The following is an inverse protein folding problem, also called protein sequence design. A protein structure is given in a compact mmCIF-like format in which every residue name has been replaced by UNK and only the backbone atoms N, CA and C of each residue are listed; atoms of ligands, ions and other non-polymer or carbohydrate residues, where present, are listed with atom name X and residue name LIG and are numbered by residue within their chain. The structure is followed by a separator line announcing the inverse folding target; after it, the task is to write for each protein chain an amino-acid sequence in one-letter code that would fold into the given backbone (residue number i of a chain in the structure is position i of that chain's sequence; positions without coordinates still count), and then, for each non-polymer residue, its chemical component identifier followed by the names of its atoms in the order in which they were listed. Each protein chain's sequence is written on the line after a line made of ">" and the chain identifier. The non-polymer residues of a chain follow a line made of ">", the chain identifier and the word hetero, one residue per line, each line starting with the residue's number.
data_IF_314004229051
#
_entry.id   IF_314004229051
#
_cell.length_a   1.000
_cell.length_b   1.000
_cell.length_c   1.000
_cell.angle_alpha   90.00
_cell.angle_beta   90.00
_cell.angle_gamma   90.00
#
_symmetry.space_group_name_H-M   'P 1'
#
loop_
_entity.id
_entity.type
_entity.pdbx_description
1 polymer ?
#
# COMPACT_ATOMS: atom_id res chain seq x y z
N UNK A 1 13.20 -3.26 2.45
CA UNK A 1 11.96 -3.87 4.05
C UNK A 1 11.22 -2.74 4.67
N UNK A 2 10.04 -2.13 4.99
CA UNK A 2 9.93 -1.64 5.78
C UNK A 2 9.31 -2.44 7.01
N UNK A 3 9.82 -1.78 8.61
CA UNK A 3 9.73 -2.77 9.89
C UNK A 3 9.87 -4.05 9.22
N UNK A 4 9.00 -5.04 9.14
CA UNK A 4 9.54 -6.62 8.63
C UNK A 4 8.69 -6.85 7.62
N UNK A 5 7.79 -6.21 6.88
CA UNK A 5 6.96 -6.51 5.32
C UNK A 5 8.20 -6.10 4.15
N UNK A 6 8.12 -6.62 3.35
CA UNK A 6 8.99 -7.03 2.16
C UNK A 6 8.24 -5.46 0.80
N UNK A 7 8.85 -4.54 1.29
CA UNK A 7 8.19 -3.01 0.17
C UNK A 7 9.11 -3.39 -1.10
N UNK A 8 8.47 -3.49 -2.09
CA UNK A 8 8.96 -3.27 -3.51
C UNK A 8 10.18 -1.72 -3.66
N UNK A 9 11.07 -2.01 -4.45
CA UNK A 9 11.82 -0.91 -4.69
C UNK A 9 12.72 -1.20 -6.07
N UNK A 10 12.77 0.09 -7.17
CA UNK A 10 13.41 0.31 -8.22
C UNK A 10 14.27 1.52 -8.12
N UNK A 11 15.74 1.34 -8.71
CA UNK A 11 16.47 3.01 -9.03
C UNK A 11 15.19 3.52 -9.98
N UNK A 12 15.16 2.87 -10.96
CA UNK A 12 14.45 3.56 -12.24
C UNK A 12 12.92 4.12 -11.84
N UNK A 13 12.30 2.93 -11.25
CA UNK A 13 10.38 3.28 -11.14
C UNK A 13 10.39 3.42 -10.09
N UNK A 14 11.04 3.67 -8.65
CA UNK A 14 10.72 4.34 -7.29
C UNK A 14 10.70 2.90 -6.66
N UNK A 15 10.70 3.82 -5.05
CA UNK A 15 10.66 5.12 -4.78
C UNK A 15 12.21 5.77 -4.49
N UNK A 16 12.31 6.24 -5.60
CA UNK A 16 13.72 7.55 -5.60
C UNK A 16 14.10 8.28 -4.77
N UNK A 17 13.18 8.42 -3.61
CA UNK A 17 13.71 9.10 -1.98
C UNK A 17 12.93 8.82 -1.20
N UNK A 18 13.70 8.38 -0.31
CA UNK A 18 13.15 8.04 1.17
C UNK A 18 13.32 8.83 2.09
N UNK A 19 12.38 9.59 2.50
CA UNK A 19 12.60 10.81 3.73
C UNK A 19 12.28 9.91 5.04
N UNK A 20 12.61 10.13 6.18
CA UNK A 20 11.52 9.08 7.15
C UNK A 20 10.75 7.91 6.92
N UNK A 21 9.42 7.76 6.99
CA UNK A 21 8.50 6.75 6.37
C UNK A 21 8.20 7.20 5.37
N UNK A 22 8.20 8.19 4.70
CA UNK A 22 8.13 9.22 3.49
C UNK A 22 8.40 8.33 2.20
N UNK A 23 8.14 7.77 1.02
CA UNK A 23 8.26 7.28 0.23
C UNK A 23 7.83 7.83 -1.19
N UNK A 24 8.94 8.73 -2.08
CA UNK A 24 8.38 9.40 -3.19
C UNK A 24 8.98 9.35 -4.39
N UNK A 25 8.81 10.01 -5.54
CA UNK A 25 9.67 9.78 -7.24
C UNK A 25 9.47 8.77 -7.21
N UNK A 26 7.80 7.78 -8.05
CA UNK A 26 7.94 7.02 -8.47
C UNK A 26 7.59 7.66 -9.71
N UNK A 27 7.97 6.60 -10.92
CA UNK A 27 7.72 6.95 -12.27
C UNK A 27 5.98 7.02 -12.35
N UNK A 28 6.14 7.64 -13.39
CA UNK A 28 4.89 8.24 -13.53
C UNK A 28 4.18 7.03 -14.92
N UNK A 29 4.16 5.85 -14.65
CA UNK A 29 3.49 4.32 -15.17
C UNK A 29 2.99 3.55 -14.52
N UNK A 30 2.37 2.20 -15.11
CA UNK A 30 2.03 1.65 -14.71
C UNK A 30 2.70 0.86 -13.26
N UNK A 31 3.72 0.44 -13.60
CA UNK A 31 4.89 -0.19 -12.44
C UNK A 31 5.74 0.70 -11.73
N UNK A 32 5.99 2.30 -12.53
CA UNK A 32 5.44 3.21 -10.65
C UNK A 32 4.25 3.48 -9.76
N UNK A 33 3.33 2.79 -10.55
CA UNK A 33 1.86 2.84 -9.81
C UNK A 33 1.92 1.87 -8.41
N UNK A 34 2.45 0.64 -9.28
CA UNK A 34 2.61 -0.09 -8.42
C UNK A 34 3.28 -0.62 -7.21
N UNK A 35 4.74 -0.16 -7.56
CA UNK A 35 5.22 0.24 -6.68
C UNK A 35 5.11 1.38 -5.25
N UNK A 36 4.66 2.51 -6.04
CA UNK A 36 3.88 3.41 -5.02
C UNK A 36 2.28 2.85 -4.01
N UNK A 37 1.74 1.45 -4.63
CA UNK A 37 0.27 1.26 -4.22
C UNK A 37 1.31 0.38 -2.78
N UNK A 38 2.18 -0.69 -3.51
CA UNK A 38 2.67 -1.43 -2.35
C UNK A 38 3.56 -0.56 -1.02
N UNK A 39 4.48 0.41 -1.46
CA UNK A 39 5.17 1.41 -0.39
C UNK A 39 4.08 2.15 0.47
N UNK A 40 3.50 2.87 -0.28
CA UNK A 40 2.35 3.92 0.42
C UNK A 40 1.37 2.48 1.28
N UNK A 41 0.68 1.95 0.90
CA UNK A 41 -0.22 1.09 1.57
C UNK A 41 0.38 -0.12 2.43
N UNK A 42 1.83 -0.23 2.75
CA UNK A 42 2.30 -0.67 3.51
C UNK A 42 2.98 0.12 4.95
N UNK A 43 3.32 2.18 4.48
CA UNK A 43 3.57 2.50 5.25
C UNK A 43 3.05 3.63 5.99
N UNK A 44 1.78 4.07 5.84
CA UNK A 44 0.90 4.48 6.17
C UNK A 44 0.52 3.64 7.33
N UNK A 45 0.21 2.18 7.35
CA UNK A 45 -0.68 1.61 8.37
C UNK A 45 0.80 1.28 9.57
N UNK A 46 1.50 1.25 9.23
CA UNK A 46 2.89 0.43 10.09
C UNK A 46 3.83 1.69 10.27
N UNK A 47 3.97 2.79 9.77
CA UNK A 47 4.58 4.28 10.22
C UNK A 47 4.23 4.64 11.52
N UNK A 48 5.50 4.33 12.46
CA UNK A 48 5.17 5.43 13.88
C UNK A 48 4.70 6.91 13.83
N UNK A 49 5.49 7.18 12.12
CA UNK A 49 5.13 9.13 11.59
C UNK A 49 3.72 9.10 10.74
N UNK A 50 2.52 8.11 11.05
CA UNK A 50 1.77 7.74 10.24
C UNK A 50 0.95 8.66 9.71
N UNK A 51 0.58 9.78 10.61
CA UNK A 51 -0.32 11.28 10.18
C UNK A 51 0.54 12.15 8.95
N UNK A 52 1.59 11.92 9.01
CA UNK A 52 2.69 12.69 7.65
C UNK A 52 2.72 11.45 6.87
N UNK A 53 2.91 10.47 6.60
CA UNK A 53 2.54 9.31 5.99
C UNK A 53 1.13 9.55 5.39
N UNK A 54 -0.02 9.49 5.74
CA UNK A 54 -1.09 9.63 5.46
C UNK A 54 -1.61 11.29 4.85
N UNK A 55 -1.04 12.14 5.56
CA UNK A 55 -1.05 13.42 4.84
C UNK A 55 -0.54 13.89 3.42
N UNK A 56 0.53 13.17 3.48
CA UNK A 56 1.60 13.70 1.98
C UNK A 56 1.36 12.25 1.01
N UNK A 57 1.19 11.17 1.19
CA UNK A 57 0.68 10.29 0.79
C UNK A 57 -0.19 9.36 -0.03
N UNK A 58 -1.39 10.30 0.87
CA UNK A 58 -2.98 9.75 0.60
C UNK A 58 -4.10 10.72 0.35
N UNK A 59 -4.91 10.31 -0.50
CA UNK A 59 -6.01 11.03 -0.84
C UNK A 59 -7.47 10.11 -0.34
N UNK A 60 -8.74 10.72 -0.90
CA UNK A 60 -9.91 9.82 -0.95
C UNK A 60 -10.83 10.39 0.20
N UNK A 61 -11.79 10.09 0.31
CA UNK A 61 -12.71 9.90 1.02
C UNK A 61 -12.90 9.98 2.68
N UNK A 62 -12.29 8.45 2.52
CA UNK A 62 -12.06 7.85 3.91
C UNK A 62 -10.64 8.24 5.05
N UNK A 63 -9.44 9.30 4.41
CA UNK A 63 -8.48 9.70 4.77
C UNK A 63 -8.93 10.30 6.38
N UNK A 64 -10.17 11.15 6.52
CA UNK A 64 -10.27 11.60 7.73
C UNK A 64 -10.79 10.52 8.41
N UNK A 65 -11.49 10.05 8.06
CA UNK A 65 -12.37 8.94 8.77
C UNK A 65 -11.15 7.97 9.93
N UNK A 66 -9.92 7.75 8.57
CA UNK A 66 -8.55 7.00 9.09
C UNK A 66 -7.78 7.38 10.48
N UNK A 67 -7.57 9.13 10.28
CA UNK A 67 -7.23 9.63 10.75
C UNK A 67 -7.87 9.64 11.97
N UNK A 68 -8.87 9.81 12.29
CA UNK A 68 -10.16 10.05 13.75
C UNK A 68 -10.41 8.96 14.13
N UNK A 69 -10.49 7.35 14.01
CA UNK A 69 -10.16 6.36 14.35
C UNK A 69 -9.41 5.94 14.95
N UNK A 70 -7.75 6.03 14.04
CA UNK A 70 -6.45 5.45 14.60
C UNK A 70 -6.21 6.11 15.75
N UNK A 71 -6.28 7.51 15.87
CA UNK A 71 -6.06 8.75 16.89
C UNK A 71 -6.66 8.45 18.07
N UNK A 72 -8.33 7.96 17.83
CA UNK A 72 -9.07 7.30 19.01
C UNK A 72 -8.48 6.39 19.59
N UNK A 73 -8.13 5.54 19.09
CA UNK A 73 -7.49 4.03 19.24
C UNK A 73 -6.09 4.05 20.01
N UNK A 74 -5.07 4.65 19.34
CA UNK A 74 -3.98 4.95 20.45
C UNK A 74 -4.06 5.89 21.12
N UNK A 75 -5.35 6.90 21.23
CA UNK A 75 -5.25 7.40 22.61
C UNK A 75 -6.21 6.62 23.89
N UNK A 76 -7.35 5.44 23.53
CA UNK A 76 -7.71 4.47 24.50
C UNK A 76 -6.66 3.35 24.92
N UNK A 77 -5.89 2.61 23.74
CA UNK A 77 -5.06 1.75 24.24
C UNK A 77 -3.62 1.95 23.79
N UNK A 78 -3.10 2.99 23.19
CA UNK A 78 -1.73 3.14 22.90
C UNK A 78 -1.39 2.99 21.92
N UNK A 79 -0.08 3.02 21.17
CA UNK A 79 0.58 3.21 19.84
C UNK A 79 0.61 1.37 19.83
N UNK A 80 0.13 0.80 18.65
CA UNK A 80 0.57 -0.72 18.67
C UNK A 80 2.15 -0.71 18.59
N UNK A 81 2.65 -1.90 19.12
CA UNK A 81 3.49 -2.02 19.19
C UNK A 81 4.25 -2.62 17.60
N UNK A 82 5.31 -2.78 16.81
CA UNK A 82 5.88 -3.12 15.70
C UNK A 82 5.42 -4.42 15.38
N UNK A 83 4.88 -4.99 14.47
CA UNK A 83 4.27 -6.07 14.24
C UNK A 83 5.52 -6.90 14.22
N UNK A 84 5.35 -7.87 14.93
CA UNK A 84 6.22 -9.66 14.83
C UNK A 84 6.41 -10.15 13.97
N UNK A 85 7.53 -10.25 13.13
CA UNK A 85 7.94 -11.36 12.05
C UNK A 85 7.22 -11.90 12.23
N UNK A 86 6.99 -12.59 10.50
CA UNK A 86 5.70 -13.87 10.28
C UNK A 86 4.15 -13.62 11.21
N UNK A 87 3.75 -12.75 11.29
CA UNK A 87 2.66 -12.28 11.36
C UNK A 87 2.07 -11.26 10.99
N UNK A 88 2.43 -10.84 9.67
CA UNK A 88 1.85 -9.56 8.93
C UNK A 88 1.66 -10.64 7.35
N UNK A 89 0.75 -10.18 6.67
CA UNK A 89 0.26 -10.36 5.49
C UNK A 89 1.92 -10.44 4.65
N UNK A 90 1.58 -11.29 3.61
CA UNK A 90 2.98 -10.97 2.63
C UNK A 90 2.48 -11.33 1.17
N UNK A 91 2.99 -10.07 0.54
CA UNK A 91 2.58 -10.14 -1.12
C UNK A 91 3.08 -11.57 -1.83
N UNK A 92 1.76 -11.88 -2.20
CA UNK A 92 1.88 -12.90 -3.31
C UNK A 92 1.85 -13.06 -4.47
N UNK A 93 1.32 -11.54 -5.05
CA UNK A 93 0.86 -11.63 -6.19
C UNK A 93 0.10 -10.12 -6.77
N UNK A 94 -0.11 -9.39 -7.78
CA UNK A 94 -1.11 -8.48 -8.22
C UNK A 94 -1.50 -8.81 -9.55
N UNK A 95 -2.87 -8.19 -9.74
CA UNK A 95 -3.14 -7.91 -10.98
C UNK A 95 -3.95 -6.81 -11.09
N UNK A 96 -3.48 -5.78 -12.40
CA UNK A 96 -4.11 -4.62 -12.21
C UNK A 96 -5.86 -4.85 -13.07
N UNK A 97 -6.45 -4.19 -12.40
CA UNK A 97 -7.95 -4.10 -12.58
C UNK A 97 -8.28 -3.49 -13.98
N UNK A 98 -7.30 -1.90 -13.43
CA UNK A 98 -7.55 -0.96 -14.29
C UNK A 98 -6.03 -0.01 -14.06
N UNK A 99 -6.11 0.45 -14.85
CA UNK A 99 -4.26 1.19 -15.34
C UNK A 99 -5.14 2.48 -16.78
N UNK A 100 -4.93 3.69 -15.76
CA UNK A 100 -4.43 4.84 -16.47
C UNK A 100 -3.28 5.88 -16.18
N UNK A 101 -2.68 6.59 -17.02
CA UNK A 101 -1.36 7.41 -16.61
C UNK A 101 -1.93 8.60 -15.24
N UNK A 102 -3.02 8.16 -15.08
CA UNK A 102 -4.48 9.10 -14.42
C UNK A 102 -4.36 8.52 -12.69
N UNK A 103 -4.62 6.36 -12.59
CA UNK A 103 -5.13 5.88 -12.07
C UNK A 103 -4.80 4.57 -11.96
N UNK A 104 -4.44 4.09 -11.27
CA UNK A 104 -4.23 2.19 -11.36
C UNK A 104 -5.21 2.12 -10.22
N UNK A 105 -5.68 0.64 -10.92
CA UNK A 105 -6.82 0.06 -9.43
C UNK A 105 -5.62 -1.18 -9.75
N UNK A 106 -5.57 -2.08 -8.17
CA UNK A 106 -5.04 -2.93 -8.22
C UNK A 106 -5.41 -3.75 -6.98
N UNK A 107 -5.83 -5.22 -7.66
CA UNK A 107 -5.90 -6.26 -6.99
C UNK A 107 -4.81 -6.83 -6.12
N UNK A 108 -4.80 -7.44 -5.35
CA UNK A 108 -3.03 -7.74 -4.66
C UNK A 108 -3.78 -8.70 -3.40
N UNK A 109 -3.37 -9.52 -4.12
CA UNK A 109 -2.86 -11.15 -3.20
C UNK A 109 -1.89 -11.21 -2.58
N UNK A 110 -2.30 -11.94 -1.23
CA UNK A 110 -1.79 -11.91 -0.17
C UNK A 110 -1.67 -13.38 0.48
N UNK A 111 -0.20 -13.93 1.11
CA UNK A 111 -0.33 -15.06 1.82
C UNK A 111 -0.18 -14.61 3.57
N UNK A 112 -1.37 -15.52 4.42
CA UNK A 112 -1.40 -15.62 5.49
C UNK A 112 -0.32 -16.24 5.98
N UNK A 113 0.60 -15.72 7.26
CA UNK A 113 1.26 -17.13 7.96
C UNK A 113 0.46 -18.32 8.63
N UNK A 114 1.04 -19.31 7.54
CA UNK A 114 0.30 -20.56 7.67
C UNK A 114 0.07 -21.22 6.30
N UNK A 115 0.13 -20.56 5.40
CA UNK A 115 -0.20 -21.02 3.99
C UNK A 115 -1.34 -20.28 3.01
N UNK A 116 -2.74 -20.33 3.79
CA UNK A 116 -3.58 -19.66 2.72
C UNK A 116 -3.23 -18.36 2.06
N UNK A 117 -4.00 -18.43 1.09
CA UNK A 117 -3.80 -17.31 -0.19
C UNK A 117 -5.26 -16.20 0.20
N UNK A 118 -5.57 -15.11 0.39
CA UNK A 118 -6.08 -14.16 0.37
C UNK A 118 -5.88 -12.62 -0.55
N UNK A 119 -7.23 -12.37 -1.42
CA UNK A 119 -7.02 -10.96 -1.73
C UNK A 119 -7.23 -9.89 -0.63
N UNK A 120 -6.33 -8.73 -0.34
CA UNK A 120 -6.63 -7.87 0.85
C UNK A 120 -7.54 -7.35 0.38
N UNK A 121 -7.61 -6.84 -0.30
CA UNK A 121 -8.53 -5.72 -1.51
C UNK A 121 -8.14 -4.96 -2.88
N UNK A 122 -8.71 -4.14 -3.53
CA UNK A 122 -8.39 -3.33 -4.49
C UNK A 122 -7.40 -2.37 -3.93
N UNK A 123 -6.34 -1.98 -4.27
CA UNK A 123 -5.58 -0.58 -3.92
C UNK A 123 -5.52 0.25 -4.93
N UNK A 124 -6.12 1.59 -4.84
CA UNK A 124 -5.73 2.47 -6.30
C UNK A 124 -4.95 3.42 -5.42
N UNK A 125 -4.25 4.07 -6.76
CA UNK A 125 -3.41 4.93 -6.57
C UNK A 125 -3.90 5.97 -7.85
N UNK A 126 -3.53 7.18 -7.55
CA UNK A 126 -3.56 8.13 -8.60
C UNK A 126 -2.41 9.11 -8.27
N UNK A 127 -2.60 9.53 -9.82
CA UNK A 127 -1.08 10.34 -9.66
C UNK A 127 -1.67 12.12 -9.74
N UNK A 128 -0.91 12.77 -8.81
CA UNK A 128 -1.10 14.12 -8.39
C UNK A 128 -0.50 14.89 -8.07
N UNK A 129 -0.77 16.02 -9.07
CA UNK A 129 0.64 17.40 -9.12
C UNK A 129 0.98 17.33 -10.37
N UNK A 130 0.56 17.22 -11.69
CA UNK A 130 0.99 17.23 -12.71
C UNK A 130 2.16 16.76 -13.28
N UNK A 131 3.22 17.21 -14.09
CA UNK A 131 4.52 16.89 -14.28
C UNK A 131 5.12 17.04 -13.88
N UNK A 132 5.10 17.68 -12.42
CA UNK A 132 5.91 17.07 -10.95
C UNK A 132 5.42 16.24 -9.83
N UNK A 133 4.14 15.56 -10.22
CA UNK A 133 3.33 14.74 -9.37
C UNK A 133 4.51 13.54 -8.67
N UNK A 134 3.08 12.87 -7.91
CA UNK A 134 3.44 11.49 -7.49
C UNK A 134 2.31 10.47 -7.60
N UNK A 135 2.60 9.70 -7.56
CA UNK A 135 1.43 8.74 -7.30
C UNK A 135 1.20 8.62 -5.38
N UNK A 136 -0.36 8.83 -5.70
CA UNK A 136 -0.75 8.72 -4.03
C UNK A 136 -1.79 7.89 -3.64
N UNK A 137 -1.78 7.04 -2.78
CA UNK A 137 -2.99 5.92 -2.27
C UNK A 137 -4.03 6.44 -1.86
N UNK A 138 -5.45 6.08 -2.00
CA UNK A 138 -6.87 6.28 -1.79
C UNK A 138 -7.07 5.36 -0.71
N UNK A 139 -7.90 6.37 0.18
CA UNK A 139 -8.34 5.61 1.47
C UNK A 139 -9.50 5.66 1.19
N UNK A 140 -10.40 4.54 0.41
CA UNK A 140 -11.68 4.80 0.31
C UNK A 140 -12.88 4.82 1.56
N UNK A 141 -13.65 5.64 1.74
CA UNK A 141 -14.58 5.48 3.10
C UNK A 141 -15.09 4.15 3.24
N UNK A 142 -15.10 3.41 2.54
CA UNK A 142 -15.46 2.42 2.47
C UNK A 142 -14.99 1.17 1.92
N UNK A 143 -13.39 0.85 2.99
CA UNK A 143 -12.54 -0.98 2.13
C UNK A 143 -13.57 -1.77 1.54
N UNK A 144 -13.49 -2.36 0.80
CA UNK A 144 -13.95 -3.88 0.22
C UNK A 144 -13.10 -4.81 0.93
N UNK A 145 -13.85 -5.67 1.27
CA UNK A 145 -13.59 -7.19 2.14
C UNK A 145 -12.47 -7.93 1.51
N UNK A 146 -11.95 -8.51 2.62
CA UNK A 146 -10.86 -9.34 2.15
C UNK A 146 -11.76 -10.59 1.24
N UNK A 147 -10.94 -11.03 0.02
CA UNK A 147 -11.84 -12.47 -0.06
C UNK A 147 -10.61 -13.53 -0.76
N UNK A 148 -11.02 -14.52 0.06
CA UNK A 148 -10.30 -16.37 -0.09
C UNK A 148 -10.22 -16.27 -1.60
N UNK A 149 -8.82 -16.43 -1.77
CA UNK A 149 -8.26 -17.17 -3.49
C UNK A 149 -8.01 -18.41 -3.11
N UNK A 150 -8.03 -19.37 -4.25
CA UNK A 150 -7.92 -20.30 -4.12
C UNK A 150 -6.58 -20.67 -4.74
N UNK A 151 -6.21 -19.73 -5.99
CA UNK A 151 -5.02 -19.75 -6.65
C UNK A 151 -4.68 -18.16 -6.72
N UNK A 152 -3.31 -18.00 -7.77
CA UNK A 152 -3.02 -17.14 -7.88
C UNK A 152 -3.26 -17.00 -10.03
N UNK A 153 -3.93 -17.66 -10.47
CA UNK A 153 -4.49 -17.55 -11.58
C UNK A 153 -4.82 -16.04 -12.28
N UNK A 154 -4.24 -15.75 -13.16
CA UNK A 154 -4.57 -14.58 -13.43
C UNK A 154 -3.59 -13.29 -12.56
N UNK A 155 -2.96 -13.61 -12.02
CA UNK A 155 -2.24 -13.07 -11.57
C UNK A 155 -0.60 -13.10 -11.53
N UNK A 156 -0.18 -11.88 -11.43
CA UNK A 156 1.83 -11.71 -11.46
C UNK A 156 1.75 -12.12 -10.11
N UNK A 157 3.06 -13.55 -10.08
CA UNK A 157 3.41 -13.99 -8.89
C UNK A 157 4.37 -12.42 -8.68
N UNK A 158 4.62 -12.56 -7.04
CA UNK A 158 5.61 -11.75 -6.13
C UNK A 158 6.48 -12.84 -6.31
N UNK A 159 8.03 -11.88 -6.92
CA UNK A 159 9.01 -12.39 -6.50
C UNK A 159 9.74 -13.73 -8.27
N UNK A 160 8.74 -13.56 -8.90
CA UNK A 160 9.03 -14.31 -10.15
C UNK A 160 10.18 -13.56 -10.47
N UNK A 161 11.57 -14.39 -10.59
CA UNK A 161 12.78 -13.56 -11.39
C UNK A 161 12.66 -14.09 -12.60
#
# INVERSE_FOLDING_TARGET
>A
MFRTVAVPTSPTLGPKRTAGDIARCYAHNSAGALLAAFQIGTRFPLSPQWKAVVAVQTYGEGREGYVGARTRREAEVGKPSSPKPGKMLQPAGFRFDSYSDQRAVISVAYRQAGGALIQANTATVQWQGGSSGDWRFEIPRSPGLFQKLDSLKGYTVWGAS
#
